data_IF_441946728149
#
_entry.id   IF_441946728149
#
_cell.length_a   1.000
_cell.length_b   1.000
_cell.length_c   1.000
_cell.angle_alpha   90.00
_cell.angle_beta   90.00
_cell.angle_gamma   90.00
#
_symmetry.space_group_name_H-M   'P 1'
#
loop_
_entity.id
_entity.type
_entity.pdbx_description
1 polymer ?
#
# COMPACT_ATOMS: atom_id res chain seq x y z
N UNK A 1 -6.11 -19.09 8.20
CA UNK A 1 -5.99 -17.55 8.63
C UNK A 1 -5.18 -17.39 7.59
N UNK A 2 -5.90 -16.13 7.22
CA UNK A 2 -5.15 -15.46 5.84
C UNK A 2 -4.38 -14.46 6.05
N UNK A 3 -3.35 -13.88 5.34
CA UNK A 3 -2.08 -13.42 5.62
C UNK A 3 -1.44 -12.67 4.50
N UNK A 4 -1.55 -10.70 5.16
CA UNK A 4 -2.11 -9.76 4.12
C UNK A 4 -0.43 -9.29 4.67
N UNK A 5 0.51 -8.76 3.79
CA UNK A 5 1.04 -8.04 3.71
C UNK A 5 0.71 -6.50 3.51
N UNK A 6 1.70 -4.87 3.93
CA UNK A 6 1.21 -4.11 3.35
C UNK A 6 1.99 -3.76 3.08
N UNK A 7 2.68 -3.02 2.01
CA UNK A 7 4.19 -2.35 1.46
C UNK A 7 3.54 -1.06 1.18
N UNK A 8 4.38 -0.02 1.88
CA UNK A 8 4.39 1.93 1.06
C UNK A 8 5.28 2.32 0.77
N UNK A 9 5.80 2.92 -0.16
CA UNK A 9 6.47 4.03 -0.76
C UNK A 9 6.44 4.91 -0.22
N UNK A 10 7.74 5.05 0.89
CA UNK A 10 8.02 6.38 1.95
C UNK A 10 8.74 7.77 1.10
N UNK A 11 9.04 7.28 -0.21
CA UNK A 11 10.04 8.16 -0.95
C UNK A 11 9.99 9.40 -0.16
N UNK A 12 8.51 9.98 -0.94
CA UNK A 12 8.18 11.62 -0.79
C UNK A 12 8.58 12.19 0.67
N UNK A 13 8.15 11.06 1.77
CA UNK A 13 8.66 11.59 3.07
C UNK A 13 10.18 11.51 3.83
N UNK A 14 10.89 10.45 3.60
CA UNK A 14 11.91 10.18 3.60
C UNK A 14 12.79 11.06 2.56
N UNK A 15 12.14 12.31 1.67
CA UNK A 15 13.21 13.32 0.83
C UNK A 15 12.37 14.24 0.91
N UNK A 16 11.32 14.63 1.76
CA UNK A 16 10.53 15.93 2.15
C UNK A 16 12.07 17.42 1.97
N UNK A 17 12.85 17.25 2.84
CA UNK A 17 13.80 18.44 2.69
C UNK A 17 13.58 18.78 1.28
N UNK A 18 14.17 17.40 0.10
CA UNK A 18 14.47 17.56 -1.37
C UNK A 18 13.50 18.17 -2.30
N UNK A 19 12.44 17.55 -1.95
CA UNK A 19 10.63 17.89 -2.32
C UNK A 19 10.59 19.40 -2.18
N UNK A 20 10.61 19.53 -1.07
CA UNK A 20 10.51 20.62 -0.60
C UNK A 20 11.39 22.18 -0.99
N UNK A 21 13.07 22.11 -1.09
CA UNK A 21 13.47 22.74 -2.36
C UNK A 21 13.30 22.72 -3.71
N UNK A 22 12.85 21.39 -4.41
CA UNK A 22 12.96 21.30 -5.61
C UNK A 22 12.02 21.59 -6.20
N UNK A 23 10.67 21.12 -5.31
CA UNK A 23 9.34 21.07 -6.18
C UNK A 23 9.32 19.46 -6.29
N UNK A 24 8.11 19.18 -6.18
CA UNK A 24 7.70 17.97 -6.71
C UNK A 24 7.91 17.50 -8.08
N UNK A 25 7.92 17.95 -9.27
CA UNK A 25 8.16 17.73 -10.42
C UNK A 25 10.11 17.95 -10.87
N UNK A 26 10.58 18.57 -10.09
CA UNK A 26 11.92 18.02 -10.25
C UNK A 26 12.65 17.38 -9.45
N UNK A 27 12.08 16.92 -8.19
CA UNK A 27 12.27 16.04 -7.83
C UNK A 27 11.95 14.62 -7.42
N UNK A 28 10.71 14.60 -8.69
CA UNK A 28 10.71 12.93 -9.54
C UNK A 28 11.59 12.80 -10.56
N UNK A 29 12.00 13.97 -10.94
CA UNK A 29 13.48 13.83 -12.04
C UNK A 29 14.62 13.30 -11.37
N UNK A 30 14.84 13.54 -10.19
CA UNK A 30 16.28 13.06 -9.79
C UNK A 30 15.84 12.06 -8.78
N UNK A 31 14.81 11.98 -8.00
CA UNK A 31 14.10 10.30 -7.51
C UNK A 31 13.37 9.55 -7.79
N UNK A 32 13.45 8.46 -8.97
CA UNK A 32 12.39 7.69 -9.42
C UNK A 32 11.68 7.30 -8.33
N UNK A 33 11.94 7.04 -6.83
CA UNK A 33 11.24 6.57 -6.03
C UNK A 33 10.02 7.48 -5.53
N UNK A 34 10.32 8.66 -5.35
CA UNK A 34 9.25 10.38 -5.83
C UNK A 34 8.86 10.59 -6.90
N UNK A 35 9.16 10.12 -8.20
CA UNK A 35 7.96 10.08 -9.69
C UNK A 35 6.83 8.81 -9.10
N UNK A 36 7.60 7.42 -8.61
CA UNK A 36 6.16 6.46 -8.75
C UNK A 36 5.83 6.91 -7.36
N UNK A 37 5.36 7.80 -6.72
CA UNK A 37 4.99 8.06 -5.79
C UNK A 37 3.65 8.74 -6.03
N UNK A 38 3.95 9.88 -7.19
CA UNK A 38 3.63 10.82 -7.81
C UNK A 38 2.50 10.08 -8.42
N UNK A 39 3.16 8.88 -9.59
CA UNK A 39 2.14 8.20 -10.31
C UNK A 39 1.23 7.56 -9.82
N UNK A 40 1.40 6.68 -8.52
CA UNK A 40 0.38 5.99 -7.68
C UNK A 40 -0.62 6.18 -7.16
N UNK A 41 -0.41 7.70 -6.36
CA UNK A 41 -1.19 8.59 -5.79
C UNK A 41 -1.68 9.39 -6.86
N UNK A 42 -1.66 9.61 -7.57
CA UNK A 42 -2.42 10.57 -8.53
C UNK A 42 -3.55 9.99 -9.64
N UNK A 43 -3.68 8.85 -9.47
CA UNK A 43 -4.72 8.16 -10.78
C UNK A 43 -5.56 6.80 -10.03
N UNK A 44 -6.46 7.24 -11.28
CA UNK A 44 -7.94 6.61 -10.46
C UNK A 44 -7.73 5.26 -11.59
N UNK A 45 -6.83 4.47 -12.40
CA UNK A 45 -6.65 3.12 -13.19
C UNK A 45 -5.27 2.79 -13.05
N UNK A 46 -5.32 1.73 -11.94
CA UNK A 46 -3.56 0.90 -11.67
C UNK A 46 -3.40 0.32 -12.46
N UNK A 47 -4.25 -0.27 -13.75
CA UNK A 47 -3.59 -1.18 -14.59
C UNK A 47 -2.67 -0.96 -16.02
N UNK A 48 -3.12 0.99 -16.20
CA UNK A 48 -3.07 1.55 -17.00
C UNK A 48 -1.55 2.15 -16.49
N UNK A 49 -1.28 1.89 -15.65
CA UNK A 49 0.32 2.85 -15.01
C UNK A 49 1.07 2.12 -14.28
N UNK A 50 0.94 0.66 -13.75
CA UNK A 50 1.62 0.00 -12.96
C UNK A 50 2.93 -0.25 -13.99
N UNK A 51 3.71 -0.25 -13.88
CA UNK A 51 5.12 -0.93 -14.03
C UNK A 51 5.90 -2.03 -13.31
N UNK A 52 6.19 -3.04 -13.23
CA UNK A 52 6.73 -4.28 -12.56
C UNK A 52 7.75 -3.67 -11.54
N UNK A 53 8.63 -2.82 -12.23
CA UNK A 53 9.87 -2.12 -11.56
C UNK A 53 9.38 -0.74 -10.80
N UNK A 54 8.09 -0.41 -10.22
CA UNK A 54 8.03 0.44 -9.75
C UNK A 54 7.41 -0.38 -8.05
N UNK A 55 7.87 -1.55 -8.02
CA UNK A 55 7.62 -2.00 -7.16
C UNK A 55 9.09 -2.26 -6.39
N UNK A 56 10.33 -2.07 -6.86
CA UNK A 56 11.41 -1.49 -5.85
C UNK A 56 11.75 -0.28 -5.28
N UNK A 57 10.45 0.59 -5.62
CA UNK A 57 10.09 1.67 -4.69
C UNK A 57 9.31 1.35 -3.62
N UNK A 58 8.72 0.55 -3.10
CA UNK A 58 7.89 -0.11 -1.74
C UNK A 58 8.59 -1.01 -1.13
N UNK A 59 8.64 -0.66 0.31
CA UNK A 59 8.47 -2.09 1.59
C UNK A 59 7.48 -2.54 2.14
N UNK A 60 7.38 -3.79 2.70
CA UNK A 60 6.85 -3.63 3.66
C UNK A 60 7.59 -3.79 4.75
N UNK A 61 6.15 -3.05 5.38
CA UNK A 61 6.38 -2.27 6.81
C UNK A 61 4.95 -3.06 7.98
N UNK A 62 4.58 -3.64 7.23
CA UNK A 62 3.45 -4.81 8.27
C UNK A 62 2.88 -5.29 7.52
N UNK A 63 2.26 -6.13 8.55
CA UNK A 63 0.97 -7.59 8.20
C UNK A 63 -0.17 -7.29 8.69
N UNK A 64 -1.45 -8.03 8.33
CA UNK A 64 -2.53 -8.43 8.95
C UNK A 64 -3.07 -9.69 8.57
N UNK A 65 -3.04 -10.26 9.85
CA UNK A 65 -3.97 -11.57 9.91
C UNK A 65 -4.89 -11.65 10.05
N UNK A 66 -5.67 -11.93 9.29
CA UNK A 66 -7.34 -12.05 9.41
C UNK A 66 -7.47 -13.46 9.45
N UNK A 67 -8.10 -14.10 10.69
CA UNK A 67 -9.24 -14.97 10.93
C UNK A 67 -10.36 -15.53 9.29
N UNK A 68 -10.19 -16.70 9.26
CA UNK A 68 -10.83 -17.22 7.99
C UNK A 68 -12.21 -17.92 8.53
N UNK A 69 -12.44 -17.70 9.76
CA UNK A 69 -13.72 -18.03 10.31
C UNK A 69 -15.07 -17.85 9.59
N UNK A 70 -15.12 -16.58 8.78
CA UNK A 70 -16.11 -16.49 7.69
C UNK A 70 -15.37 -17.16 6.36
N UNK A 71 -15.89 -18.26 5.98
CA UNK A 71 -14.72 -19.24 5.05
C UNK A 71 -15.16 -19.00 3.70
N UNK A 72 -16.25 -17.53 3.25
CA UNK A 72 -16.87 -17.34 2.56
C UNK A 72 -16.70 -15.90 2.05
N UNK A 73 -15.82 -14.49 2.37
CA UNK A 73 -15.80 -13.60 1.96
C UNK A 73 -15.17 -13.64 1.21
N UNK A 74 -15.49 -12.53 0.39
CA UNK A 74 -15.12 -11.97 -0.67
C UNK A 74 -13.50 -10.82 -1.02
N UNK A 75 -12.77 -11.01 -1.71
CA UNK A 75 -10.88 -10.30 -1.59
C UNK A 75 -11.56 -9.16 -1.40
N UNK A 76 -12.59 -8.17 -1.55
CA UNK A 76 -12.43 -7.05 -1.34
C UNK A 76 -12.95 -6.81 0.13
N UNK A 77 -13.88 -7.64 0.45
CA UNK A 77 -14.25 -7.76 2.01
C UNK A 77 -12.94 -8.00 2.75
N UNK A 78 -12.12 -8.77 2.62
CA UNK A 78 -10.82 -9.09 3.64
C UNK A 78 -10.06 -7.97 3.42
N UNK A 79 -10.35 -7.21 2.06
CA UNK A 79 -8.83 -5.45 2.22
C UNK A 79 -9.29 -4.83 2.89
N UNK A 80 -10.95 -4.71 2.28
CA UNK A 80 -11.83 -3.45 3.71
C UNK A 80 -10.95 -3.67 5.13
N UNK A 81 -11.47 -5.13 5.58
CA UNK A 81 -10.98 -5.27 7.08
C UNK A 81 -9.45 -4.90 7.13
N UNK A 82 -8.40 -5.42 6.06
CA UNK A 82 -6.81 -5.01 6.41
C UNK A 82 -6.82 -2.97 6.32
N UNK A 83 -7.69 -2.88 5.75
CA UNK A 83 -7.72 -1.38 5.65
C UNK A 83 -7.66 -0.51 6.80
N UNK A 84 -8.78 -1.08 7.19
CA UNK A 84 -9.41 -0.70 8.46
C UNK A 84 -8.69 -1.06 9.83
N UNK A 85 -8.14 -2.38 9.82
CA UNK A 85 -7.18 -3.05 10.72
C UNK A 85 -5.73 -1.70 10.45
N UNK A 86 -5.05 -1.68 9.32
CA UNK A 86 -4.15 -0.42 9.29
C UNK A 86 -4.28 0.97 9.32
N UNK A 87 -5.79 1.62 9.62
CA UNK A 87 -5.89 2.86 9.70
C UNK A 87 -6.77 3.09 11.00
N UNK A 88 -7.06 1.86 12.05
CA UNK A 88 -8.01 1.67 12.89
C UNK A 88 -7.53 2.22 14.35
N UNK A 89 -6.71 2.04 14.54
CA UNK A 89 -5.85 1.93 15.85
C UNK A 89 -6.30 1.65 17.00
N UNK A 90 -5.82 0.71 17.98
CA UNK A 90 -6.21 -1.17 17.90
C UNK A 90 -7.50 -0.31 18.31
N UNK A 91 -8.33 -1.01 17.71
CA UNK A 91 -9.98 -1.46 18.13
C UNK A 91 -9.82 -2.75 18.78
N UNK A 92 -10.18 -2.66 19.95
CA UNK A 92 -9.98 -4.21 20.52
C UNK A 92 -10.12 -5.75 20.45
N UNK A 93 -10.39 -5.94 18.69
CA UNK A 93 -10.70 -6.75 18.33
C UNK A 93 -10.21 -7.63 16.75
N UNK A 94 -8.86 -6.91 16.41
CA UNK A 94 -7.94 -7.34 15.28
C UNK A 94 -6.97 -7.67 16.04
N UNK A 95 -7.09 -8.85 16.91
CA UNK A 95 -5.32 -9.50 17.11
C UNK A 95 -5.16 -10.10 15.30
N UNK A 96 -3.81 -9.46 15.41
CA UNK A 96 -3.49 -9.71 13.80
C UNK A 96 -2.49 -8.70 12.75
N UNK A 97 -2.14 -7.64 13.60
CA UNK A 97 -1.77 -6.52 13.08
C UNK A 97 -0.44 -6.63 13.78
N UNK A 98 0.98 -6.56 12.87
CA UNK A 98 2.07 -6.76 12.98
C UNK A 98 2.94 -5.80 12.75
N UNK A 99 3.50 -4.72 12.70
CA UNK A 99 4.54 -3.73 12.41
C UNK A 99 5.44 -4.16 12.35
N UNK A 100 6.30 -4.23 11.00
CA UNK A 100 8.03 -3.79 10.68
C UNK A 100 8.93 -2.92 10.83
N UNK A 101 8.21 -1.67 10.46
CA UNK A 101 8.97 -0.71 10.41
C UNK A 101 8.34 0.66 10.25
N UNK A 102 8.67 1.72 9.32
CA UNK A 102 8.31 2.97 9.27
C UNK A 102 6.14 2.94 8.73
N UNK A 103 5.58 2.34 9.64
CA UNK A 103 4.19 2.26 8.83
C UNK A 103 3.45 3.59 8.99
N UNK A 104 2.22 3.89 7.43
CA UNK A 104 1.27 4.86 8.01
C UNK A 104 0.36 4.33 7.53
N UNK A 105 -1.03 5.17 8.52
CA UNK A 105 -2.32 4.56 7.43
C UNK A 105 -2.38 4.67 5.85
N UNK A 106 -2.92 3.72 6.27
CA UNK A 106 -2.99 2.84 4.82
C UNK A 106 -3.84 3.92 3.57
N UNK A 107 -2.96 3.99 2.19
CA UNK A 107 -4.01 5.17 1.33
C UNK A 107 -3.86 5.10 0.03
N UNK A 108 -4.11 5.40 -0.72
CA UNK A 108 -4.15 5.61 -2.15
C UNK A 108 -2.76 5.20 -2.89
N UNK A 109 -2.43 4.52 -3.55
CA UNK A 109 -1.08 4.06 -4.03
C UNK A 109 -0.70 3.39 -3.30
N UNK A 110 -1.13 2.47 -2.19
CA UNK A 110 -0.06 1.70 -1.13
C UNK A 110 -0.91 0.22 -1.59
N UNK A 111 0.02 -0.96 -1.31
CA UNK A 111 0.12 -2.18 -1.47
C UNK A 111 0.11 -2.83 -0.65
N UNK A 112 -0.86 -4.29 -0.66
CA UNK A 112 -1.75 -5.12 0.13
C UNK A 112 -1.13 -5.99 -0.32
N UNK A 113 -0.40 -7.25 -0.23
CA UNK A 113 0.44 -8.59 -0.78
C UNK A 113 -0.45 -9.65 -0.01
N UNK A 114 -1.69 -10.41 -0.88
CA UNK A 114 -1.84 -11.67 -0.55
C UNK A 114 -0.83 -12.86 -0.28
N UNK A 115 -1.72 -14.25 0.87
CA UNK A 115 -0.71 -14.79 1.13
C UNK A 115 -0.30 -15.95 -0.44
N UNK A 116 -1.22 -15.87 -1.37
CA UNK A 116 -0.98 -16.62 -2.76
C UNK A 116 -0.08 -15.51 -3.69
N UNK A 117 0.15 -14.35 -3.23
CA UNK A 117 1.46 -13.82 -3.81
C UNK A 117 0.84 -12.65 -4.81
N UNK A 118 -0.77 -12.39 -4.76
CA UNK A 118 -1.42 -11.09 -5.37
C UNK A 118 -0.90 -9.74 -4.82
N UNK A 119 -0.91 -9.05 -5.73
CA UNK A 119 -0.92 -7.73 -5.31
C UNK A 119 -1.84 -6.61 -5.52
N UNK A 120 -2.39 -5.83 -4.49
CA UNK A 120 -3.44 -5.11 -4.94
C UNK A 120 -3.00 -3.86 -4.04
N UNK A 121 -4.19 -2.91 -5.22
CA UNK A 121 -3.50 -1.70 -4.72
C UNK A 121 -4.63 -0.18 -3.91
N UNK A 122 -4.45 0.59 -3.35
CA UNK A 122 -5.51 0.58 -2.70
C UNK A 122 -6.13 1.99 -3.70
N UNK A 123 -6.79 1.83 -4.74
CA UNK A 123 -7.82 2.76 -5.09
C UNK A 123 -8.60 4.33 -4.77
N UNK A 124 -8.78 4.99 -5.08
CA UNK A 124 -9.68 6.47 -4.35
C UNK A 124 -10.88 5.86 -4.00
N UNK A 125 -11.43 4.22 -4.89
CA UNK A 125 -12.68 3.69 -4.35
C UNK A 125 -12.51 2.29 -4.20
N UNK A 126 -11.72 1.98 -3.48
CA UNK A 126 -11.64 0.31 -3.28
C UNK A 126 -10.46 0.14 -3.20
N UNK A 127 -10.17 -0.75 -4.52
CA UNK A 127 -8.92 -1.95 -4.46
C UNK A 127 -8.86 -2.64 -6.01
N UNK A 128 -7.52 -2.21 -6.65
CA UNK A 128 -7.38 -3.01 -8.03
C UNK A 128 -6.10 -3.84 -8.30
N UNK A 129 -7.11 -4.95 -8.60
CA UNK A 129 -5.65 -6.05 -8.39
C UNK A 129 -4.77 -5.52 -9.49
N UNK A 130 -2.99 -5.99 -8.81
CA UNK A 130 -2.26 -5.28 -9.96
C UNK A 130 -1.44 -6.70 -10.52
N UNK A 131 -1.57 -6.37 -12.33
CA UNK A 131 -0.84 -7.22 -12.24
C UNK A 131 0.31 -8.26 -12.82
N UNK A 132 0.95 -9.06 -13.06
CA UNK A 132 2.07 -9.91 -12.63
C UNK A 132 2.85 -9.19 -13.44
#
# INVERSE_FOLDING_TARGET
>A
MSLFAIYQNNAARDNASKVNKLGWTDAAVEIPAVDTHLEMTSYNDFSEIWKPEMLDHYKPVAAVSIDDYIKDESIEVKLERVFSAANGHPSHHLDGYINFGRAHSLSVGDLIKTSDGVFWAVAPAGFDQIPK
#
